data_IF_083444004305
#
_entry.id   IF_083444004305
#
_cell.length_a   1.000
_cell.length_b   1.000
_cell.length_c   1.000
_cell.angle_alpha   90.00
_cell.angle_beta   90.00
_cell.angle_gamma   90.00
#
_symmetry.space_group_name_H-M   'P 1'
#
loop_
_entity.id
_entity.type
_entity.pdbx_description
1 polymer ?
#
# COMPACT_ATOMS: atom_id res chain seq x y z
N UNK A 1 -80.94 24.57 -30.05
CA UNK A 1 -80.58 24.59 -28.66
C UNK A 1 -79.02 24.26 -29.67
N UNK A 2 -78.21 24.50 -29.67
CA UNK A 2 -77.04 24.04 -29.97
C UNK A 2 -76.06 23.36 -28.62
N UNK A 3 -75.87 22.24 -28.89
CA UNK A 3 -75.18 21.61 -28.26
C UNK A 3 -73.23 22.12 -27.83
N UNK A 4 -72.78 22.15 -26.77
CA UNK A 4 -71.56 22.61 -26.07
C UNK A 4 -70.83 21.49 -27.10
N UNK A 5 -70.09 21.56 -27.30
CA UNK A 5 -68.80 20.15 -27.71
C UNK A 5 -67.87 19.77 -26.60
N UNK A 6 -68.01 18.73 -25.97
CA UNK A 6 -66.83 18.99 -24.99
C UNK A 6 -65.37 18.88 -25.65
N UNK A 7 -64.93 19.94 -25.03
CA UNK A 7 -62.83 19.99 -25.57
C UNK A 7 -62.11 18.32 -24.48
N UNK A 8 -61.85 17.49 -25.24
CA UNK A 8 -61.35 16.49 -24.20
C UNK A 8 -59.88 16.86 -24.89
N UNK A 9 -58.79 17.12 -23.58
CA UNK A 9 -57.79 16.76 -23.85
C UNK A 9 -56.62 15.61 -23.91
N UNK A 10 -56.86 14.90 -25.15
CA UNK A 10 -56.72 13.48 -24.99
C UNK A 10 -54.96 13.76 -25.25
N UNK A 11 -54.44 13.23 -24.34
CA UNK A 11 -52.92 12.89 -24.58
C UNK A 11 -52.29 14.00 -24.06
N UNK A 12 -52.66 14.75 -23.15
CA UNK A 12 -52.06 15.86 -22.73
C UNK A 12 -51.00 15.53 -21.10
N UNK A 13 -51.56 14.61 -20.33
CA UNK A 13 -50.83 13.68 -19.81
C UNK A 13 -49.95 12.95 -20.09
N UNK A 14 -49.57 12.11 -20.87
CA UNK A 14 -48.50 11.45 -21.99
C UNK A 14 -47.53 12.37 -22.28
N UNK A 15 -47.62 13.63 -22.85
CA UNK A 15 -46.86 14.67 -23.18
C UNK A 15 -46.25 15.53 -21.95
N UNK A 16 -47.10 15.94 -20.91
CA UNK A 16 -46.53 15.55 -19.78
C UNK A 16 -45.69 15.19 -18.81
N UNK A 17 -45.70 13.84 -18.94
CA UNK A 17 -44.77 12.38 -18.36
C UNK A 17 -43.76 12.49 -19.54
N UNK A 18 -43.79 12.56 -20.43
CA UNK A 18 -42.27 12.19 -21.50
C UNK A 18 -41.89 13.33 -21.12
N UNK A 19 -41.80 14.86 -20.86
CA UNK A 19 -41.07 15.89 -20.83
C UNK A 19 -40.62 15.79 -19.46
N UNK A 20 -41.41 15.24 -18.44
CA UNK A 20 -40.94 14.95 -16.91
C UNK A 20 -39.41 13.83 -16.76
N UNK A 21 -39.82 12.69 -17.78
CA UNK A 21 -39.39 11.54 -17.60
C UNK A 21 -37.91 11.90 -18.91
N UNK A 22 -37.71 12.86 -19.75
CA UNK A 22 -36.61 13.39 -20.50
C UNK A 22 -35.96 14.12 -19.50
N UNK A 23 -36.39 14.82 -18.52
CA UNK A 23 -35.80 15.96 -17.48
C UNK A 23 -35.24 15.16 -16.61
N UNK A 24 -35.79 13.82 -16.29
CA UNK A 24 -35.13 12.80 -15.59
C UNK A 24 -33.99 11.85 -15.87
N UNK A 25 -33.95 11.45 -17.31
CA UNK A 25 -32.67 11.54 -17.94
C UNK A 25 -31.90 12.09 -18.25
N UNK A 26 -31.85 13.02 -18.38
CA UNK A 26 -30.45 14.48 -18.36
C UNK A 26 -29.97 14.49 -17.41
N UNK A 27 -30.97 14.45 -15.84
CA UNK A 27 -29.83 14.66 -14.68
C UNK A 27 -29.67 13.26 -14.25
N UNK A 28 -30.23 11.92 -14.96
CA UNK A 28 -29.38 10.56 -14.47
C UNK A 28 -28.16 10.77 -15.15
N UNK A 29 -28.43 10.57 -16.67
CA UNK A 29 -26.93 10.91 -17.53
C UNK A 29 -25.67 11.69 -16.80
N UNK A 30 -26.71 13.11 -16.61
CA UNK A 30 -24.87 13.72 -15.93
C UNK A 30 -24.72 13.11 -14.56
N UNK A 31 -25.37 12.71 -13.82
CA UNK A 31 -24.61 12.02 -12.30
C UNK A 31 -24.29 10.43 -12.94
N UNK A 32 -24.43 9.71 -13.40
CA UNK A 32 -23.96 8.72 -14.51
C UNK A 32 -22.29 9.14 -15.11
N UNK A 33 -22.37 10.28 -16.18
CA UNK A 33 -20.82 10.52 -16.23
C UNK A 33 -20.35 11.23 -14.96
N UNK A 34 -20.42 12.03 -14.20
CA UNK A 34 -19.56 12.56 -12.96
C UNK A 34 -19.29 11.25 -11.94
N UNK A 35 -20.18 9.83 -11.78
CA UNK A 35 -19.81 8.52 -11.61
C UNK A 35 -18.74 8.32 -12.02
N UNK A 36 -18.54 7.99 -13.55
CA UNK A 36 -17.35 7.16 -14.31
C UNK A 36 -16.36 7.97 -14.07
N UNK A 37 -16.48 9.67 -13.73
CA UNK A 37 -15.16 9.84 -13.95
C UNK A 37 -14.31 9.78 -12.44
N UNK A 38 -15.42 10.08 -11.60
CA UNK A 38 -15.03 9.61 -10.35
C UNK A 38 -14.41 8.15 -10.02
N UNK A 39 -15.40 6.91 -10.67
CA UNK A 39 -14.84 5.31 -10.47
C UNK A 39 -13.39 5.53 -11.38
N UNK A 40 -12.91 5.72 -12.17
CA UNK A 40 -11.51 6.00 -13.29
C UNK A 40 -10.88 6.54 -12.30
N UNK A 41 -10.70 7.46 -11.73
CA UNK A 41 -9.73 7.79 -10.83
C UNK A 41 -9.64 7.30 -9.85
N UNK A 42 -10.73 6.61 -8.83
CA UNK A 42 -10.42 5.80 -7.97
C UNK A 42 -9.83 4.39 -8.66
N UNK A 43 -9.98 4.22 -9.99
CA UNK A 43 -9.53 3.04 -10.04
C UNK A 43 -7.87 2.69 -10.30
N UNK A 44 -7.54 4.58 -11.32
CA UNK A 44 -6.06 4.68 -11.26
C UNK A 44 -5.30 4.83 -9.91
N UNK A 45 -6.03 5.06 -8.91
CA UNK A 45 -5.44 5.35 -7.49
C UNK A 45 -4.75 3.72 -7.09
N UNK A 46 -6.18 2.87 -7.21
CA UNK A 46 -5.86 1.42 -6.89
C UNK A 46 -4.61 1.09 -6.96
N UNK A 47 -4.49 0.72 -8.93
CA UNK A 47 -3.74 0.08 -9.85
C UNK A 47 -2.70 0.90 -9.24
N UNK A 48 -2.59 2.28 -9.50
CA UNK A 48 -1.21 2.40 -8.93
C UNK A 48 -0.31 2.19 -7.31
N UNK A 49 -1.32 1.96 -6.19
CA UNK A 49 -0.80 1.59 -5.36
C UNK A 49 -0.89 0.11 -5.33
N UNK A 50 -1.41 -0.53 -5.72
CA UNK A 50 -1.03 -1.92 -6.17
C UNK A 50 0.02 -2.25 -6.88
N UNK A 51 0.55 -1.49 -8.02
CA UNK A 51 1.65 -1.60 -8.76
C UNK A 51 2.87 -1.41 -8.11
N UNK A 52 2.68 0.07 -6.93
CA UNK A 52 3.76 0.42 -5.99
C UNK A 52 4.03 -0.79 -5.00
N UNK A 53 3.08 -1.28 -4.48
CA UNK A 53 2.90 -2.33 -3.61
C UNK A 53 4.06 -3.51 -4.23
N UNK A 54 3.25 -3.73 -5.51
CA UNK A 54 4.47 -5.01 -6.15
C UNK A 54 5.42 -4.92 -6.14
N UNK A 55 6.37 -3.77 -7.01
CA UNK A 55 7.45 -3.11 -7.30
C UNK A 55 8.56 -3.34 -5.70
N UNK A 56 7.54 -2.66 -4.37
CA UNK A 56 7.90 -2.53 -3.11
C UNK A 56 8.18 -4.03 -2.63
N UNK A 57 7.39 -5.02 -3.35
CA UNK A 57 7.82 -6.68 -2.81
C UNK A 57 9.11 -6.89 -3.14
N UNK A 58 9.20 -7.21 -4.07
CA UNK A 58 10.81 -7.37 -4.78
C UNK A 58 12.04 -6.94 -4.27
N UNK A 59 11.57 -6.00 -2.83
CA UNK A 59 12.45 -6.27 -1.71
C UNK A 59 13.92 -7.31 -1.34
N UNK A 60 14.98 -7.02 -0.86
CA UNK A 60 16.15 -7.96 -1.07
C UNK A 60 15.88 -8.40 0.59
N UNK A 61 15.35 -9.61 0.56
CA UNK A 61 15.26 -10.54 1.82
C UNK A 61 16.73 -10.51 2.50
N UNK A 62 17.74 -10.64 2.34
CA UNK A 62 18.96 -10.84 2.87
C UNK A 62 19.20 -9.72 3.74
N UNK A 63 19.21 -8.53 3.27
CA UNK A 63 19.52 -7.32 3.73
C UNK A 63 18.50 -6.71 4.50
N UNK A 64 17.01 -7.06 4.66
CA UNK A 64 15.60 -6.67 5.81
C UNK A 64 16.05 -7.69 6.70
N UNK A 65 16.09 -9.04 6.54
CA UNK A 65 16.39 -9.96 7.39
C UNK A 65 17.77 -9.62 8.71
N UNK A 66 19.16 -9.69 7.70
CA UNK A 66 19.98 -9.77 8.40
C UNK A 66 20.38 -7.90 9.14
N UNK A 67 19.84 -6.73 8.29
CA UNK A 67 20.10 -5.77 8.63
C UNK A 67 19.41 -4.60 8.86
N UNK A 68 17.61 -5.16 8.61
CA UNK A 68 16.23 -4.64 9.40
C UNK A 68 16.29 -3.45 7.75
N UNK A 69 17.11 -3.65 7.06
CA UNK A 69 17.26 -2.78 5.81
C UNK A 69 16.11 -2.55 4.80
N UNK A 70 16.01 -2.13 4.04
CA UNK A 70 14.60 -2.19 2.74
C UNK A 70 15.49 -1.70 1.85
N UNK A 71 15.36 -2.43 0.76
CA UNK A 71 16.24 -1.90 -0.57
C UNK A 71 16.07 -2.97 -1.19
N UNK A 72 16.39 -2.28 -2.77
CA UNK A 72 16.29 -2.78 -4.04
C UNK A 72 17.49 -2.48 -5.19
N UNK A 73 18.29 -3.37 -5.40
CA UNK A 73 19.20 -3.84 -6.09
C UNK A 73 19.05 -2.98 -7.94
N UNK A 74 17.95 -2.96 -8.30
CA UNK A 74 17.97 -2.06 -9.34
C UNK A 74 18.13 -0.83 -9.58
N UNK A 75 18.38 -0.81 -10.91
CA UNK A 75 18.76 0.45 -11.83
C UNK A 75 17.18 1.12 -12.24
N UNK A 76 17.46 2.49 -11.82
CA UNK A 76 16.50 3.66 -12.04
C UNK A 76 15.16 2.86 -12.73
N UNK A 77 15.70 2.52 -14.28
CA UNK A 77 14.83 2.61 -15.93
C UNK A 77 14.26 1.12 -15.60
N UNK A 78 14.96 0.10 -14.65
CA UNK A 78 14.48 -1.12 -14.70
C UNK A 78 13.29 -0.86 -13.10
N UNK A 79 13.22 -0.37 -12.33
CA UNK A 79 12.27 0.18 -11.63
C UNK A 79 11.14 0.89 -12.04
N UNK A 80 10.97 1.38 -13.08
CA UNK A 80 9.77 2.33 -13.78
C UNK A 80 9.09 1.26 -14.60
N UNK A 81 9.96 0.50 -15.56
CA UNK A 81 9.57 -0.35 -16.54
C UNK A 81 8.73 -1.36 -15.68
N UNK A 82 9.30 -1.93 -14.93
CA UNK A 82 8.63 -2.69 -13.54
C UNK A 82 7.13 -2.18 -13.34
N UNK A 83 7.25 -0.89 -12.58
CA UNK A 83 6.01 -0.07 -12.64
C UNK A 83 5.21 -0.29 -13.69
N UNK A 84 5.16 0.28 -14.28
CA UNK A 84 5.00 0.33 -15.79
C UNK A 84 4.32 -0.76 -16.84
N UNK A 85 5.13 -1.93 -16.16
CA UNK A 85 4.30 -3.46 -16.61
C UNK A 85 3.28 -3.59 -15.52
N UNK A 86 3.56 -3.88 -14.18
CA UNK A 86 2.13 -3.57 -13.43
C UNK A 86 1.45 -2.69 -13.18
N UNK A 87 1.24 -1.52 -14.15
CA UNK A 87 0.78 -0.81 -13.73
C UNK A 87 -0.57 -0.77 -14.93
N UNK A 88 0.16 -1.01 -15.68
CA UNK A 88 -0.61 -0.97 -17.04
C UNK A 88 -1.50 -2.83 -17.14
N UNK A 89 -1.35 -3.69 -16.30
CA UNK A 89 -1.84 -4.66 -16.14
C UNK A 89 -3.44 -4.44 -15.09
N UNK A 90 -2.62 -3.82 -14.22
CA UNK A 90 -4.00 -2.86 -13.03
C UNK A 90 -5.17 -2.32 -13.47
N UNK A 91 -4.53 -1.53 -14.33
CA UNK A 91 -5.47 -0.78 -16.10
C UNK A 91 -6.42 -1.50 -16.83
N UNK A 92 -6.55 -2.83 -16.76
CA UNK A 92 -6.53 -3.74 -18.00
C UNK A 92 -6.08 -3.35 -19.12
N UNK A 93 -5.12 -2.56 -19.59
CA UNK A 93 -5.06 -1.64 -20.46
C UNK A 93 -4.40 -3.09 -21.80
N UNK A 94 -4.71 -3.46 -22.91
CA UNK A 94 -4.77 -3.92 -24.10
C UNK A 94 -5.87 -5.38 -23.97
N UNK A 95 -6.49 -5.38 -22.66
CA UNK A 95 -7.86 -6.27 -22.63
C UNK A 95 -9.08 -5.80 -23.12
N UNK A 96 -9.79 -6.50 -23.61
CA UNK A 96 -11.12 -6.54 -24.40
C UNK A 96 -12.07 -5.42 -23.59
N UNK A 97 -12.24 -5.50 -22.43
CA UNK A 97 -13.32 -5.00 -21.72
C UNK A 97 -12.77 -3.70 -21.16
N UNK A 98 -12.36 -2.70 -22.45
CA UNK A 98 -12.02 -1.50 -22.19
C UNK A 98 -13.20 -0.63 -21.42
N UNK A 99 -13.34 -0.36 -20.29
CA UNK A 99 -14.54 0.57 -19.94
C UNK A 99 -14.06 1.88 -19.83
N UNK A 100 -12.86 2.38 -19.62
CA UNK A 100 -12.44 3.74 -19.08
C UNK A 100 -11.25 4.52 -20.53
N UNK A 101 -11.03 3.00 -21.25
CA UNK A 101 -10.03 3.91 -22.42
C UNK A 101 -8.20 4.70 -21.93
N UNK A 102 -8.11 3.98 -20.85
CA UNK A 102 -6.64 4.60 -20.02
C UNK A 102 -5.52 4.75 -20.84
N UNK A 103 -5.05 5.41 -21.34
CA UNK A 103 -3.41 5.59 -21.54
C UNK A 103 -2.14 6.28 -20.67
N UNK A 104 -1.38 5.68 -21.18
CA UNK A 104 -0.13 6.06 -19.56
C UNK A 104 0.92 7.15 -20.97
N UNK A 105 0.81 8.47 -20.32
CA UNK A 105 1.54 9.12 -20.75
C UNK A 105 3.45 9.50 -20.41
N UNK A 106 3.07 9.33 -19.20
CA UNK A 106 4.30 9.58 -18.25
C UNK A 106 4.17 8.97 -17.10
N UNK A 107 5.54 8.45 -16.28
CA UNK A 107 5.12 7.94 -15.76
C UNK A 107 6.33 8.28 -14.64
N UNK A 108 6.29 9.01 -13.85
CA UNK A 108 7.61 9.84 -12.43
C UNK A 108 7.62 9.26 -11.33
N UNK A 109 8.56 8.22 -10.70
CA UNK A 109 8.57 7.27 -9.74
C UNK A 109 9.45 8.71 -8.64
N UNK A 110 8.85 9.10 -7.39
CA UNK A 110 9.32 9.68 -6.91
C UNK A 110 10.07 8.89 -5.49
N UNK A 111 11.32 8.71 -5.35
CA UNK A 111 11.85 7.57 -4.22
C UNK A 111 11.90 8.56 -2.85
N UNK A 112 11.11 9.15 -2.30
CA UNK A 112 11.62 9.37 -1.09
C UNK A 112 11.77 8.60 0.49
N UNK A 113 11.63 7.42 0.20
CA UNK A 113 12.36 6.24 1.26
C UNK A 113 13.31 5.59 0.72
N UNK A 114 14.58 6.29 -0.26
CA UNK A 114 15.34 5.91 -0.41
C UNK A 114 16.96 5.31 0.76
N UNK A 115 18.09 4.40 0.67
CA UNK A 115 18.33 4.09 1.57
C UNK A 115 19.65 5.15 1.83
N UNK A 116 19.91 5.81 0.47
CA UNK A 116 21.06 7.07 0.45
C UNK A 116 20.33 8.49 1.46
N UNK A 117 19.07 8.37 1.63
CA UNK A 117 18.70 9.37 2.99
C UNK A 117 18.93 8.69 4.18
N UNK A 118 20.30 10.00 4.96
CA UNK A 118 20.58 9.12 6.21
C UNK A 118 19.26 9.14 7.46
N UNK A 119 18.49 9.86 7.17
CA UNK A 119 17.43 9.78 8.27
C UNK A 119 16.75 8.51 8.05
N UNK A 120 16.48 8.43 6.61
CA UNK A 120 15.80 6.91 6.68
C UNK A 120 16.45 5.49 6.83
N UNK A 121 17.60 5.55 6.73
CA UNK A 121 18.63 4.77 7.27
C UNK A 121 18.44 4.53 8.40
N UNK A 122 18.53 5.26 9.11
CA UNK A 122 18.68 5.80 10.51
C UNK A 122 17.69 5.19 11.35
N UNK A 123 16.52 5.94 11.08
CA UNK A 123 14.77 5.27 11.61
C UNK A 123 15.14 3.84 10.82
N UNK A 124 15.10 2.88 9.60
CA UNK A 124 14.89 2.06 9.49
C UNK A 124 15.61 1.14 10.36
N UNK A 125 17.34 1.07 10.60
CA UNK A 125 18.07 0.69 12.24
C UNK A 125 17.67 0.74 13.39
N UNK A 126 17.21 1.44 14.11
CA UNK A 126 16.21 2.36 14.97
C UNK A 126 15.36 1.33 15.23
N UNK A 127 14.62 0.95 14.14
CA UNK A 127 13.03 0.43 14.37
C UNK A 127 13.35 -0.90 14.58
N UNK A 128 14.67 -1.83 13.76
CA UNK A 128 14.73 -3.15 13.39
C UNK A 128 15.50 -3.72 15.04
N UNK A 129 16.67 -2.33 15.65
CA UNK A 129 17.18 -2.57 16.78
C UNK A 129 16.21 -2.21 18.43
N UNK A 130 15.15 -1.72 17.71
CA UNK A 130 13.81 -1.59 19.31
C UNK A 130 13.80 -3.13 20.21
N UNK A 131 13.64 -4.08 19.42
CA UNK A 131 13.41 -5.16 20.45
C UNK A 131 14.77 -6.54 20.49
N UNK A 132 16.10 -5.29 19.32
CA UNK A 132 17.04 -6.60 19.54
C UNK A 132 18.06 -6.29 20.49
N UNK A 133 18.14 -4.57 20.72
CA UNK A 133 19.42 -4.19 21.75
C UNK A 133 18.97 -4.44 23.03
N UNK A 134 17.72 -4.04 23.56
CA UNK A 134 17.79 -4.95 24.89
C UNK A 134 17.82 -6.48 25.00
N UNK A 135 17.23 -7.03 24.35
CA UNK A 135 17.63 -8.58 24.30
C UNK A 135 18.83 -9.12 24.42
N UNK A 136 19.76 -8.04 23.60
CA UNK A 136 21.33 -8.65 23.09
C UNK A 136 21.76 -8.16 24.36
N UNK A 137 21.28 -6.51 25.30
CA UNK A 137 22.12 -6.07 26.48
C UNK A 137 21.70 -7.18 27.30
N UNK A 138 20.36 -7.63 27.73
CA UNK A 138 20.04 -8.52 28.75
C UNK A 138 20.79 -9.84 28.61
N UNK A 139 21.25 -10.42 27.49
CA UNK A 139 21.37 -11.87 27.18
C UNK A 139 23.05 -11.50 28.06
N UNK A 140 23.49 -10.67 27.47
CA UNK A 140 25.07 -10.27 27.65
C UNK A 140 25.46 -10.44 29.37
N UNK A 141 24.42 -9.41 29.77
CA UNK A 141 24.17 -8.94 31.38
C UNK A 141 24.45 -10.39 32.04
N UNK A 142 22.73 -11.76 31.64
CA UNK A 142 22.79 -12.72 32.34
C UNK A 142 23.97 -13.61 32.19
N UNK A 143 24.33 -13.55 30.71
CA UNK A 143 25.81 -14.32 31.03
C UNK A 143 27.10 -14.02 31.51
N UNK A 144 27.44 -12.93 31.95
CA UNK A 144 28.36 -12.29 33.09
C UNK A 144 27.92 -12.86 34.14
N UNK A 145 26.49 -12.44 35.28
CA UNK A 145 26.60 -13.04 36.43
C UNK A 145 26.58 -14.44 36.40
N UNK A 146 26.04 -15.15 35.25
CA UNK A 146 26.62 -16.25 35.31
C UNK A 146 27.80 -17.39 35.16
N UNK A 147 28.58 -16.43 34.68
CA UNK A 147 29.92 -16.33 34.55
C UNK A 147 30.64 -16.21 36.34
N UNK A 148 29.97 -15.07 36.62
CA UNK A 148 30.49 -15.10 38.02
C UNK A 148 30.23 -16.25 38.87
N UNK A 149 28.55 -16.16 39.18
CA UNK A 149 28.08 -17.77 39.89
C UNK A 149 29.42 -18.78 39.99
N UNK A 150 29.40 -18.98 38.33
CA UNK A 150 30.60 -20.35 38.08
C UNK A 150 31.66 -19.94 39.07
N UNK A 151 32.52 -18.96 39.14
CA UNK A 151 33.62 -18.40 39.76
C UNK A 151 33.31 -18.66 41.12
N UNK A 152 32.12 -18.41 41.67
CA UNK A 152 32.07 -18.71 43.25
C UNK A 152 32.19 -19.94 43.20
N UNK A 153 31.23 -20.59 42.54
CA UNK A 153 31.30 -21.92 42.97
C UNK A 153 32.44 -22.48 43.04
N UNK A 154 33.49 -22.45 41.78
CA UNK A 154 34.75 -22.82 42.10
C UNK A 154 35.74 -22.20 43.61
N UNK A 155 35.22 -21.44 43.42
CA UNK A 155 36.32 -20.89 45.16
C UNK A 155 35.55 -21.58 46.44
N UNK A 156 34.41 -21.92 46.48
CA UNK A 156 34.15 -22.73 47.29
C UNK A 156 34.04 -23.74 47.64
N UNK A 157 34.24 -24.92 46.38
CA UNK A 157 34.40 -26.10 46.45
C UNK A 157 36.46 -26.17 46.34
N UNK A 158 37.35 -24.99 46.08
CA UNK A 158 38.23 -24.99 46.80
C UNK A 158 38.96 -24.98 48.36
N UNK A 159 38.11 -23.79 49.11
CA UNK A 159 38.18 -23.68 50.36
C UNK A 159 37.35 -25.04 51.32
N UNK A 160 36.73 -25.45 50.73
CA UNK A 160 35.95 -26.89 51.46
C UNK A 160 37.12 -28.17 50.76
N UNK A 161 38.38 -27.95 50.43
CA UNK A 161 39.12 -28.91 50.03
C UNK A 161 40.20 -28.73 51.15
N UNK A 162 40.71 -27.51 51.16
CA UNK A 162 41.57 -26.89 51.63
C UNK A 162 41.32 -27.02 53.13
N UNK A 163 40.07 -27.15 53.81
CA UNK A 163 39.87 -26.97 55.39
C UNK A 163 40.06 -28.72 55.90
N UNK A 164 40.07 -29.99 54.89
CA UNK A 164 40.08 -31.46 55.89
C UNK A 164 41.30 -31.54 55.67
N UNK A 165 42.52 -31.27 55.78
CA UNK A 165 44.24 -31.36 56.40
C UNK A 165 44.68 -30.61 58.33
#
# INVERSE_FOLDING_TARGET
MKAVKPIYNKGSITVFISIVLSSIFLVAGTFTDAARIRLAHSQVQRASQTALSSVLACYNNELKEQYGLFGFYLDNETVNDSFEEYFSKNLNIGSQDFLYGFNIENIKLERPFGLGNNKIFEEQIMEFMKYRAPLEIASELLSKIEGIKKFIKRLKSLQKKNGNR
#
